data_IF_096024508899
#
_entry.id   IF_096024508899
#
_cell.length_a   1.000
_cell.length_b   1.000
_cell.length_c   1.000
_cell.angle_alpha   90.00
_cell.angle_beta   90.00
_cell.angle_gamma   90.00
#
_symmetry.space_group_name_H-M   'P 1'
#
loop_
_entity.id
_entity.type
_entity.pdbx_description
1 polymer ?
#
# COMPACT_ATOMS: atom_id res chain seq x y z
N UNK A 1 -10.25 4.37 13.31
CA UNK A 1 -8.88 4.22 12.40
C UNK A 1 -8.62 2.93 11.89
N UNK A 2 -8.44 3.29 10.93
CA UNK A 2 -8.02 1.97 9.46
C UNK A 2 -6.87 2.10 10.09
N UNK A 3 -6.52 0.56 10.04
CA UNK A 3 -4.60 0.04 9.79
C UNK A 3 -4.50 -0.84 8.59
N UNK A 4 -3.46 -0.66 7.92
CA UNK A 4 -2.70 -1.70 7.17
C UNK A 4 -2.20 -2.23 7.52
N UNK A 5 -2.39 -3.78 7.52
CA UNK A 5 -1.18 -4.98 7.98
C UNK A 5 -0.23 -5.25 6.74
N UNK A 6 1.17 -5.24 7.24
CA UNK A 6 2.30 -5.58 6.10
C UNK A 6 2.41 -6.55 7.05
N UNK A 7 2.37 -7.89 6.13
CA UNK A 7 2.82 -9.64 6.43
C UNK A 7 4.33 -9.75 5.85
N UNK A 8 5.16 -10.30 6.37
CA UNK A 8 5.57 -11.45 5.61
C UNK A 8 5.26 -13.01 5.65
N UNK A 9 4.78 -13.47 4.27
CA UNK A 9 4.13 -14.70 4.40
C UNK A 9 5.13 -15.25 2.70
N UNK A 10 5.62 -16.77 3.11
CA UNK A 10 5.90 -17.46 2.09
C UNK A 10 5.04 -17.77 1.03
N UNK A 11 5.58 -17.83 0.00
CA UNK A 11 3.99 -18.32 -1.10
C UNK A 11 3.65 -19.32 -0.77
N UNK A 12 4.43 -20.37 -0.11
CA UNK A 12 3.31 -21.52 0.15
C UNK A 12 2.08 -21.40 1.41
N UNK A 13 2.27 -20.25 2.38
CA UNK A 13 1.23 -19.89 3.07
C UNK A 13 0.16 -19.22 2.22
N UNK A 14 1.02 -17.99 1.17
CA UNK A 14 -0.29 -17.63 1.08
C UNK A 14 -1.24 -18.32 -0.03
N UNK A 15 -0.78 -19.18 -0.82
CA UNK A 15 -1.48 -20.26 -1.26
C UNK A 15 -2.59 -20.75 -0.75
N UNK A 16 -2.01 -21.01 0.42
CA UNK A 16 -2.70 -22.39 1.42
C UNK A 16 -3.79 -21.39 2.30
N UNK A 17 -3.58 -20.06 2.61
CA UNK A 17 -4.71 -19.35 2.83
C UNK A 17 -5.44 -18.83 1.64
N UNK A 18 -5.14 -18.56 0.67
CA UNK A 18 -5.92 -18.38 0.05
C UNK A 18 -6.92 -19.35 -0.68
N UNK A 19 -6.38 -20.57 -0.78
CA UNK A 19 -7.15 -22.21 -1.00
C UNK A 19 -8.36 -22.24 0.19
N UNK A 20 -7.61 -21.87 1.43
CA UNK A 20 -9.22 -21.56 2.74
C UNK A 20 -9.90 -20.75 2.19
N UNK A 21 -9.67 -19.34 1.59
CA UNK A 21 -10.38 -18.37 1.78
C UNK A 21 -11.68 -18.96 0.41
N UNK A 22 -10.98 -19.46 -0.55
CA UNK A 22 -11.91 -20.19 -1.93
C UNK A 22 -12.81 -21.20 -1.37
N UNK A 23 -11.93 -21.83 -0.56
CA UNK A 23 -12.60 -23.28 -0.14
C UNK A 23 -13.97 -23.00 0.87
N UNK A 24 -13.67 -21.57 1.78
CA UNK A 24 -15.04 -21.20 2.29
C UNK A 24 -16.27 -20.35 1.45
N UNK A 25 -15.77 -20.03 0.71
CA UNK A 25 -16.36 -19.03 -0.49
C UNK A 25 -17.55 -20.28 -0.94
N UNK A 26 -16.91 -21.35 -1.32
CA UNK A 26 -17.37 -22.62 -2.04
C UNK A 26 -18.70 -23.26 -1.44
N UNK A 27 -18.29 -22.96 0.39
CA UNK A 27 -19.16 -23.43 1.46
C UNK A 27 -20.28 -22.47 1.43
N UNK A 28 -20.12 -21.63 0.74
CA UNK A 28 -21.82 -20.54 1.74
C UNK A 28 -21.33 -19.44 2.46
N UNK A 29 -19.93 -19.72 3.22
CA UNK A 29 -19.37 -19.23 4.28
C UNK A 29 -18.99 -17.98 3.94
N UNK A 30 -19.01 -16.76 4.54
CA UNK A 30 -18.96 -15.42 4.30
C UNK A 30 -17.21 -15.05 4.74
N UNK A 31 -15.87 -15.50 4.00
CA UNK A 31 -14.83 -15.24 3.99
C UNK A 31 -14.48 -13.84 4.25
N UNK A 32 -13.59 -13.35 5.36
CA UNK A 32 -13.68 -12.20 6.36
C UNK A 32 -11.73 -12.58 5.49
N UNK A 33 -11.92 -11.95 4.18
CA UNK A 33 -10.57 -11.48 3.92
C UNK A 33 -10.06 -10.04 4.61
N UNK A 34 -8.28 -10.68 5.66
CA UNK A 34 -7.81 -9.75 6.28
C UNK A 34 -7.05 -8.29 5.53
N UNK A 35 -7.92 -7.66 5.34
CA UNK A 35 -6.87 -6.37 4.71
C UNK A 35 -5.66 -6.51 4.64
N UNK A 36 -4.80 -6.62 3.57
CA UNK A 36 -3.28 -6.70 4.22
C UNK A 36 -2.77 -6.34 2.98
N UNK A 37 -1.11 -6.11 3.04
CA UNK A 37 -0.36 -6.41 2.01
C UNK A 37 0.97 -7.35 2.16
N UNK A 38 0.88 -8.28 1.83
CA UNK A 38 1.86 -9.33 2.00
C UNK A 38 3.05 -9.29 0.94
N UNK A 39 3.97 -9.68 1.65
CA UNK A 39 5.73 -10.02 0.93
C UNK A 39 6.23 -11.15 0.99
N UNK A 40 7.08 -11.20 0.65
CA UNK A 40 7.85 -13.08 0.38
C UNK A 40 8.28 -13.08 1.63
N UNK A 41 9.70 -11.88 2.14
CA UNK A 41 10.82 -11.70 2.56
C UNK A 41 10.77 -10.20 3.11
N UNK A 42 11.56 -10.14 4.31
CA UNK A 42 11.74 -8.80 4.93
C UNK A 42 12.63 -7.90 3.88
N UNK A 43 13.47 -8.52 2.87
CA UNK A 43 14.24 -8.17 2.21
C UNK A 43 13.56 -6.90 0.99
N UNK A 44 12.77 -7.92 0.62
CA UNK A 44 11.60 -7.03 -0.49
C UNK A 44 10.87 -6.21 0.39
N UNK A 45 10.11 -6.38 1.25
CA UNK A 45 9.84 -5.34 2.09
C UNK A 45 10.48 -3.99 2.58
N UNK A 46 11.79 -4.13 2.76
CA UNK A 46 12.92 -3.06 2.60
C UNK A 46 12.77 -2.44 1.25
N UNK A 47 12.84 -2.98 0.46
CA UNK A 47 13.18 -2.80 -0.91
C UNK A 47 11.95 -1.57 -0.98
N UNK A 48 11.03 -1.77 -0.57
CA UNK A 48 9.53 -1.53 -1.33
C UNK A 48 9.23 0.38 -0.23
N UNK A 49 9.28 -0.45 1.13
CA UNK A 49 9.37 0.62 1.94
C UNK A 49 10.06 1.20 2.77
N UNK A 50 11.18 2.01 1.97
CA UNK A 50 11.98 3.47 2.59
C UNK A 50 11.73 3.99 3.43
N UNK A 51 12.48 4.61 4.32
CA UNK A 51 12.40 5.98 5.02
C UNK A 51 11.38 6.94 4.02
N UNK A 52 12.21 7.01 2.70
CA UNK A 52 11.89 8.31 2.05
C UNK A 52 10.38 7.80 1.11
N UNK A 53 9.95 7.11 0.51
CA UNK A 53 8.55 6.05 0.46
C UNK A 53 7.40 6.28 2.03
N UNK A 54 7.86 6.13 2.78
CA UNK A 54 7.40 6.29 4.40
C UNK A 54 6.46 7.64 4.25
N UNK A 55 7.86 8.56 4.30
CA UNK A 55 7.79 10.18 4.09
C UNK A 55 6.44 10.99 3.34
N UNK A 56 6.48 9.80 2.62
CA UNK A 56 5.25 10.02 1.13
C UNK A 56 3.76 9.59 1.63
N UNK A 57 3.94 8.73 2.37
CA UNK A 57 2.71 8.05 2.93
C UNK A 57 2.34 9.31 3.93
N UNK A 58 2.94 9.53 5.04
CA UNK A 58 3.14 10.70 5.62
C UNK A 58 2.42 11.92 5.20
N UNK A 59 3.29 12.80 4.44
CA UNK A 59 2.17 13.44 3.69
C UNK A 59 1.79 13.81 2.73
N UNK A 60 1.03 12.70 1.98
CA UNK A 60 -0.25 12.44 1.55
C UNK A 60 -1.39 12.20 2.74
N UNK A 61 -1.29 11.45 3.96
CA UNK A 61 -2.08 11.68 4.95
C UNK A 61 -2.34 13.08 5.34
N UNK A 62 -1.31 13.68 5.84
CA UNK A 62 -1.17 14.80 6.29
C UNK A 62 -1.64 16.51 5.61
N UNK A 63 -1.30 16.19 4.30
CA UNK A 63 -1.78 17.42 3.99
C UNK A 63 -2.64 17.06 2.50
N UNK A 64 -2.98 16.13 2.11
CA UNK A 64 -3.67 15.46 1.40
C UNK A 64 -3.61 16.56 -0.24
N UNK A 65 -2.83 16.06 -0.45
CA UNK A 65 -2.31 16.56 -2.34
C UNK A 65 -3.42 16.03 -3.08
N UNK A 66 -3.28 17.54 -4.06
CA UNK A 66 -4.52 17.36 -4.98
C UNK A 66 -3.86 16.26 -6.64
N UNK A 67 -2.62 16.28 -6.19
CA UNK A 67 -2.29 16.05 -7.54
C UNK A 67 -0.63 15.09 -6.73
N UNK A 68 -0.42 14.49 -8.09
CA UNK A 68 1.29 13.84 -7.63
C UNK A 68 2.37 14.74 -7.76
N UNK A 69 1.90 15.84 -8.81
CA UNK A 69 2.88 17.11 -9.01
C UNK A 69 2.79 18.08 -7.26
N UNK A 70 1.18 18.30 -6.97
CA UNK A 70 1.39 18.81 -5.40
C UNK A 70 2.41 18.27 -4.30
N UNK A 71 1.94 16.93 -4.11
CA UNK A 71 2.91 16.39 -3.45
C UNK A 71 4.37 16.10 -3.73
N UNK A 72 5.40 16.36 -5.17
CA UNK A 72 6.39 16.29 -5.10
C UNK A 72 6.90 17.76 -4.69
N UNK A 73 6.15 19.50 -5.03
CA UNK A 73 5.87 20.66 -4.40
C UNK A 73 6.74 20.43 -3.07
N UNK A 74 5.48 20.18 -2.02
CA UNK A 74 5.70 19.57 -0.47
C UNK A 74 6.83 18.40 -0.75
N UNK A 75 7.08 17.69 -1.20
CA UNK A 75 8.38 17.32 -0.64
C UNK A 75 9.84 17.80 -1.06
N UNK A 76 9.65 18.70 -1.84
CA UNK A 76 10.72 19.49 -1.97
C UNK A 76 11.51 18.88 -3.02
N UNK A 77 10.70 17.59 -3.83
CA UNK A 77 11.55 16.56 -4.45
C UNK A 77 11.24 16.63 -6.12
N UNK A 78 11.85 15.74 -6.96
CA UNK A 78 11.83 15.97 -8.37
C UNK A 78 10.63 15.00 -8.67
N UNK A 79 9.86 15.40 -9.74
CA UNK A 79 8.17 15.00 -10.11
C UNK A 79 8.58 13.46 -10.10
N UNK A 80 10.03 12.93 -11.06
CA UNK A 80 10.34 11.72 -11.47
C UNK A 80 9.99 10.61 -10.54
N UNK A 81 11.38 11.35 -9.42
CA UNK A 81 11.52 10.50 -8.38
C UNK A 81 10.22 10.21 -7.74
N UNK A 82 9.33 11.36 -7.18
CA UNK A 82 8.27 10.75 -6.49
C UNK A 82 7.39 9.94 -7.65
N UNK A 83 7.01 10.06 -8.73
CA UNK A 83 6.25 9.14 -9.54
C UNK A 83 6.74 8.02 -9.61
N UNK A 84 8.47 7.56 -9.64
CA UNK A 84 8.79 6.09 -9.28
C UNK A 84 8.49 5.61 -7.89
N UNK A 85 8.42 6.28 -7.26
CA UNK A 85 8.12 6.43 -5.52
C UNK A 85 6.73 5.68 -5.61
N UNK A 86 5.80 6.38 -6.19
CA UNK A 86 4.19 6.08 -5.95
C UNK A 86 4.17 5.08 -6.92
N UNK A 87 4.39 4.81 -7.59
CA UNK A 87 4.84 3.40 -8.70
C UNK A 87 5.26 2.26 -8.39
N UNK A 88 5.98 2.05 -6.60
CA UNK A 88 6.23 1.35 -5.88
C UNK A 88 5.56 0.70 -4.97
N UNK A 89 4.68 2.16 -4.35
CA UNK A 89 3.60 1.95 -3.32
C UNK A 89 2.45 1.48 -4.08
N UNK A 90 2.21 1.84 -5.11
CA UNK A 90 1.33 1.47 -5.81
C UNK A 90 1.02 -0.03 -6.17
N UNK A 91 2.02 -0.38 -6.81
CA UNK A 91 1.99 -1.65 -6.88
C UNK A 91 2.07 -2.93 -5.91
N UNK A 92 2.52 -2.33 -4.60
CA UNK A 92 2.40 -2.88 -3.29
C UNK A 92 1.35 -3.09 -2.08
N UNK A 93 0.19 -2.12 -2.96
CA UNK A 93 -1.01 -1.65 -2.51
C UNK A 93 -1.14 -0.77 -1.21
N UNK A 94 -0.31 -0.28 -0.96
CA UNK A 94 0.20 0.87 -0.17
C UNK A 94 -0.40 2.32 -0.67
N UNK A 95 -0.60 2.56 -1.35
CA UNK A 95 -1.19 3.89 -1.87
C UNK A 95 -2.24 3.38 -3.26
N UNK A 96 -3.04 4.23 -3.38
CA UNK A 96 -3.72 4.51 -4.34
C UNK A 96 -3.43 5.93 -5.23
N UNK A 97 -3.89 5.55 -6.84
CA UNK A 97 -3.42 6.41 -7.47
C UNK A 97 -4.83 6.70 -8.10
N UNK A 98 -5.51 7.76 -7.75
CA UNK A 98 -7.29 8.36 -8.06
C UNK A 98 -7.23 9.70 -9.16
N UNK A 99 -7.80 9.61 -10.61
CA UNK A 99 -8.36 10.22 -11.25
C UNK A 99 -8.46 12.16 -10.42
N UNK A 100 -7.39 12.88 -9.85
CA UNK A 100 -7.93 13.70 -9.36
C UNK A 100 -9.38 14.60 -10.13
N UNK A 101 -10.36 15.06 -9.02
CA UNK A 101 -11.58 16.20 -9.28
C UNK A 101 -10.99 17.07 -10.24
N UNK A 102 -10.25 17.47 -10.40
CA UNK A 102 -10.17 18.67 -12.13
C UNK A 102 -10.01 17.59 -13.04
N UNK A 103 -9.92 16.51 -12.87
CA UNK A 103 -9.97 15.65 -14.19
C UNK A 103 -7.86 15.68 -15.02
N UNK A 104 -7.10 16.64 -14.33
CA UNK A 104 -5.59 16.69 -14.83
C UNK A 104 -5.04 16.00 -13.27
N UNK A 105 -4.37 14.86 -14.13
CA UNK A 105 -3.36 14.21 -13.44
C UNK A 105 -4.06 13.27 -11.97
N UNK A 106 -3.29 12.66 -11.58
CA UNK A 106 -3.23 11.45 -10.61
C UNK A 106 -3.45 12.28 -9.29
N UNK A 107 -4.00 11.65 -8.15
CA UNK A 107 -4.74 12.23 -6.53
C UNK A 107 -3.76 10.90 -5.97
N UNK A 108 -2.52 10.93 -5.27
CA UNK A 108 -1.96 10.26 -4.66
C UNK A 108 -3.01 9.69 -3.08
N UNK A 109 -3.42 8.71 -2.66
CA UNK A 109 -4.45 8.26 -1.73
C UNK A 109 -4.07 7.01 -0.85
N UNK A 110 -4.03 7.27 0.48
CA UNK A 110 -3.81 6.37 0.86
C UNK A 110 -4.79 6.25 2.46
N UNK A 111 -5.25 5.19 2.37
CA UNK A 111 -7.00 4.82 2.97
C UNK A 111 -6.39 4.25 4.24
N UNK A 112 -5.26 4.62 5.24
CA UNK A 112 -5.34 4.10 6.71
C UNK A 112 -4.67 5.39 7.14
N UNK A 113 -4.67 4.79 8.31
CA UNK A 113 -3.70 5.68 9.18
C UNK A 113 -2.80 5.57 9.89
N UNK A 114 -2.95 4.19 10.05
CA UNK A 114 -1.39 3.38 11.12
C UNK A 114 -0.98 2.02 9.74
N UNK A 115 0.19 1.67 10.21
CA UNK A 115 0.81 0.69 9.33
C UNK A 115 1.13 -0.56 10.60
N UNK A 116 0.48 -1.48 10.94
CA UNK A 116 1.09 -2.41 12.06
C UNK A 116 1.87 -3.96 11.03
N UNK A 117 2.94 -4.24 11.54
CA UNK A 117 4.07 -5.00 11.06
C UNK A 117 3.82 -6.62 11.67
N UNK A 118 3.24 -7.47 10.74
CA UNK A 118 3.36 -9.02 11.39
C UNK A 118 4.37 -9.73 10.78
N UNK A 119 5.27 -10.57 11.57
CA UNK A 119 5.97 -11.54 10.88
C UNK A 119 5.69 -12.64 11.62
N UNK A 120 5.38 -13.99 11.33
CA UNK A 120 5.41 -15.07 11.58
C UNK A 120 6.83 -15.11 12.07
N UNK A 121 7.34 -16.31 13.83
CA UNK A 121 8.60 -16.64 13.65
C UNK A 121 8.26 -18.15 14.02
#
# INVERSE_FOLDING_TARGET
MKARIIGIKSKDEFFRDTRGFLAELDRGGKAKKTPGVYFDSLETLRRVLTPKRLEIIRVIKKDNPISIYALAKRLGRNLKNVTQDLEYLENAGLVELKKSVSGRGLKPVADYDRIHFEIAV
#
